data_IF_830540738318
#
_entry.id   IF_830540738318
#
_cell.length_a   1.000
_cell.length_b   1.000
_cell.length_c   1.000
_cell.angle_alpha   90.00
_cell.angle_beta   90.00
_cell.angle_gamma   90.00
#
_symmetry.space_group_name_H-M   'P 1'
#
loop_
_entity.id
_entity.type
_entity.pdbx_description
1 polymer ?
#
# COMPACT_ATOMS: atom_id res chain seq x y z
N UNK A 1 -2.96 -39.75 -0.49
CA UNK A 1 -3.43 -38.68 0.33
C UNK A 1 -3.12 -38.77 1.75
N UNK A 2 -2.05 -38.38 2.51
CA UNK A 2 -2.00 -38.65 3.90
C UNK A 2 -3.27 -37.54 4.32
N UNK A 3 -3.11 -37.69 5.98
CA UNK A 3 -3.58 -37.30 6.55
C UNK A 3 -3.31 -35.71 7.20
N UNK A 4 -1.61 -35.43 7.23
CA UNK A 4 -1.11 -34.43 6.65
C UNK A 4 -1.59 -33.40 5.57
N UNK A 5 -1.52 -33.95 4.61
CA UNK A 5 -1.57 -33.79 3.13
C UNK A 5 -3.08 -32.86 3.10
N UNK A 6 -3.98 -33.62 3.73
CA UNK A 6 -5.49 -32.94 3.83
C UNK A 6 -5.93 -31.71 4.69
N UNK A 7 -4.93 -31.77 5.93
CA UNK A 7 -4.95 -30.50 6.86
C UNK A 7 -4.00 -29.29 5.88
N UNK A 8 -3.21 -29.61 5.42
CA UNK A 8 -2.34 -28.76 4.88
C UNK A 8 -3.35 -27.74 3.45
N UNK A 9 -3.77 -28.95 2.91
CA UNK A 9 -4.80 -28.62 2.08
C UNK A 9 -5.95 -27.69 2.66
N UNK A 10 -6.67 -28.56 3.58
CA UNK A 10 -7.52 -27.64 4.26
C UNK A 10 -7.18 -26.24 4.46
N UNK A 11 -6.26 -26.13 5.04
CA UNK A 11 -5.68 -24.67 5.74
C UNK A 11 -5.37 -23.35 4.63
N UNK A 12 -4.14 -24.35 3.85
CA UNK A 12 -4.71 -23.38 2.22
C UNK A 12 -6.05 -22.56 1.68
N UNK A 13 -6.92 -24.09 2.04
CA UNK A 13 -8.48 -23.23 1.42
C UNK A 13 -9.04 -21.97 1.84
N UNK A 14 -8.39 -22.36 3.40
CA UNK A 14 -9.01 -21.50 4.49
C UNK A 14 -8.68 -20.03 4.24
N UNK A 15 -7.37 -20.30 4.26
CA UNK A 15 -6.33 -18.68 3.94
C UNK A 15 -6.65 -18.00 2.67
N UNK A 16 -6.82 -18.62 1.79
CA UNK A 16 -7.46 -18.43 0.52
C UNK A 16 -8.83 -17.81 0.56
N UNK A 17 -9.85 -18.22 1.29
CA UNK A 17 -11.23 -18.11 1.41
C UNK A 17 -10.99 -16.52 2.15
N UNK A 18 -10.19 -16.68 3.13
CA UNK A 18 -10.19 -15.20 4.40
C UNK A 18 -10.04 -14.11 3.55
N UNK A 19 -8.69 -14.46 2.40
CA UNK A 19 -8.29 -12.96 2.31
C UNK A 19 -9.00 -13.04 0.96
N UNK A 20 -9.71 -14.03 0.29
CA UNK A 20 -10.87 -13.23 -0.99
C UNK A 20 -12.45 -12.85 -0.44
N UNK A 21 -12.22 -12.91 0.81
CA UNK A 21 -13.69 -12.16 1.77
C UNK A 21 -12.74 -10.52 2.04
N UNK A 22 -11.72 -10.46 2.02
CA UNK A 22 -10.75 -8.96 2.93
C UNK A 22 -11.88 -7.84 1.56
N UNK A 23 -12.37 -6.98 2.44
CA UNK A 23 -12.32 -5.95 1.94
C UNK A 23 -11.75 -4.80 0.98
N UNK A 24 -13.01 -4.12 0.50
CA UNK A 24 -11.99 -2.90 -0.02
C UNK A 24 -11.24 -2.02 0.62
N UNK A 25 -9.85 -1.89 -0.78
CA UNK A 25 -9.21 -0.80 0.30
C UNK A 25 -9.77 0.64 0.25
N UNK A 26 -9.13 0.77 1.63
CA UNK A 26 -10.36 2.06 2.18
C UNK A 26 -9.07 2.94 1.92
N UNK A 27 -7.58 2.89 1.77
CA UNK A 27 -7.23 4.29 1.77
C UNK A 27 -6.79 4.72 0.32
N UNK A 28 -6.85 6.46 0.75
CA UNK A 28 -6.73 7.22 -0.86
C UNK A 28 -5.79 6.83 -1.77
N UNK A 29 -6.19 6.84 -2.77
CA UNK A 29 -4.57 7.17 -3.97
C UNK A 29 -3.75 8.34 -3.97
N UNK A 30 -2.75 8.14 -4.91
CA UNK A 30 -2.03 9.48 -4.77
C UNK A 30 -2.57 10.30 -5.53
N UNK A 31 -3.19 11.88 -5.63
CA UNK A 31 -3.82 12.59 -6.26
C UNK A 31 -3.24 12.97 -7.91
N UNK A 32 -3.77 12.95 -8.98
CA UNK A 32 -3.47 12.95 -10.19
C UNK A 32 -3.59 14.17 -10.08
N UNK A 33 -2.52 15.20 -10.14
CA UNK A 33 -3.00 16.38 -9.86
C UNK A 33 -1.24 16.97 -9.89
N UNK A 34 -1.15 18.15 -10.45
CA UNK A 34 0.28 18.63 -10.89
C UNK A 34 1.56 19.06 -9.93
N UNK A 35 0.72 19.09 -8.80
CA UNK A 35 2.19 18.96 -7.56
C UNK A 35 2.28 17.48 -7.14
N UNK A 36 1.61 16.21 -7.66
CA UNK A 36 1.82 15.50 -7.74
C UNK A 36 2.42 14.06 -8.59
N UNK A 37 2.46 14.99 -10.57
CA UNK A 37 3.02 14.81 -11.38
C UNK A 37 4.03 13.77 -11.76
N UNK A 38 5.20 14.55 -10.89
CA UNK A 38 6.33 14.36 -10.75
C UNK A 38 6.90 13.00 -10.38
N UNK A 39 5.73 12.96 -9.41
CA UNK A 39 6.41 11.29 -8.17
C UNK A 39 5.35 10.28 -9.08
N UNK A 40 4.45 10.53 -9.86
CA UNK A 40 3.78 9.60 -10.63
C UNK A 40 5.18 9.35 -11.59
N UNK A 41 5.55 10.47 -12.29
CA UNK A 41 6.81 10.17 -13.01
C UNK A 41 7.80 9.14 -12.78
N UNK A 42 8.23 9.38 -11.59
CA UNK A 42 9.14 9.01 -10.87
C UNK A 42 8.94 7.74 -10.61
N UNK A 43 7.64 7.29 -10.17
CA UNK A 43 7.05 5.78 -9.81
C UNK A 43 6.94 5.11 -10.85
N UNK A 44 6.61 5.50 -12.39
CA UNK A 44 6.35 4.94 -13.51
C UNK A 44 8.10 4.45 -13.95
N UNK A 45 8.83 5.29 -13.84
CA UNK A 45 10.52 5.16 -14.23
C UNK A 45 11.36 4.28 -13.44
N UNK A 46 11.25 4.62 -12.06
CA UNK A 46 12.14 4.01 -11.12
C UNK A 46 11.27 3.29 -10.32
N UNK A 47 10.25 2.86 -10.19
CA UNK A 47 9.44 2.61 -9.13
C UNK A 47 9.12 3.07 -7.55
N UNK A 48 8.75 2.24 -7.17
CA UNK A 48 7.60 2.84 -5.45
C UNK A 48 8.90 3.59 -4.69
N UNK A 49 10.03 2.78 -4.17
CA UNK A 49 10.41 3.54 -3.81
C UNK A 49 11.22 4.50 -3.85
N UNK A 50 11.79 4.52 -5.11
CA UNK A 50 11.97 5.97 -5.22
C UNK A 50 11.38 7.23 -5.56
N UNK A 51 9.79 6.98 -5.94
CA UNK A 51 9.09 8.15 -5.59
C UNK A 51 8.98 8.89 -3.77
N UNK A 52 8.71 7.57 -3.26
CA UNK A 52 8.38 7.56 -1.64
C UNK A 52 9.20 8.20 -0.79
N UNK A 53 10.92 8.55 -1.60
CA UNK A 53 11.68 9.37 -0.40
C UNK A 53 11.40 10.96 -0.73
N UNK A 54 10.28 11.08 -1.66
CA UNK A 54 9.93 12.62 -1.57
C UNK A 54 8.57 12.66 -0.47
N UNK A 55 8.30 11.66 -0.70
CA UNK A 55 6.70 12.56 0.20
C UNK A 55 6.72 13.03 1.66
N UNK A 56 7.98 12.65 2.27
CA UNK A 56 8.07 13.93 3.29
C UNK A 56 8.74 15.05 3.43
N UNK A 57 8.93 15.40 2.37
CA UNK A 57 9.18 17.25 2.16
C UNK A 57 8.14 17.92 2.18
N UNK A 58 6.91 17.32 2.07
CA UNK A 58 5.49 17.70 2.90
C UNK A 58 4.61 17.03 3.40
N UNK A 59 4.78 15.98 3.30
CA UNK A 59 3.74 15.21 4.48
C UNK A 59 4.55 14.77 5.66
N UNK A 60 3.65 14.99 7.12
CA UNK A 60 4.48 15.11 7.89
C UNK A 60 4.50 15.99 8.69
N UNK A 61 4.85 17.60 7.78
CA UNK A 61 4.74 18.69 8.44
C UNK A 61 4.02 19.45 8.87
N UNK A 62 3.76 20.54 9.68
CA UNK A 62 3.21 21.50 10.11
C UNK A 62 1.96 21.76 8.75
N UNK A 63 0.87 21.42 8.72
CA UNK A 63 -0.71 21.69 7.86
C UNK A 63 -0.95 20.61 7.43
N UNK A 64 0.19 19.75 7.31
CA UNK A 64 0.17 18.72 6.13
C UNK A 64 0.50 17.04 7.59
N UNK A 65 0.29 17.27 8.67
CA UNK A 65 0.41 16.18 9.43
C UNK A 65 -0.46 15.10 9.16
N UNK A 66 0.45 13.62 9.34
CA UNK A 66 0.25 12.06 9.88
C UNK A 66 -1.46 12.53 10.71
N UNK A 67 -2.63 11.38 10.56
CA UNK A 67 -3.43 11.57 11.22
C UNK A 67 -2.70 10.77 12.10
N UNK A 68 -3.30 10.35 13.56
CA UNK A 68 -3.04 9.95 14.77
C UNK A 68 -2.79 8.31 15.01
N UNK A 69 -3.58 7.44 13.82
CA UNK A 69 -3.76 6.35 13.24
C UNK A 69 -2.52 6.09 12.33
N UNK A 70 -2.01 6.47 11.37
CA UNK A 70 -1.14 6.49 10.41
C UNK A 70 0.01 5.88 10.70
N UNK A 71 0.26 4.59 9.95
CA UNK A 71 1.02 3.47 10.27
C UNK A 71 2.40 4.42 10.11
N UNK A 72 3.91 4.01 10.38
CA UNK A 72 5.09 4.35 10.57
C UNK A 72 5.39 4.91 8.87
N UNK A 73 5.44 6.22 8.33
CA UNK A 73 5.29 7.06 6.88
C UNK A 73 6.39 6.30 6.06
N UNK A 74 7.47 5.16 6.21
CA UNK A 74 8.29 4.51 5.24
C UNK A 74 7.97 3.96 4.00
N UNK A 75 6.66 3.59 3.76
CA UNK A 75 6.11 3.36 2.45
C UNK A 75 5.22 3.30 2.08
N UNK A 76 4.82 5.04 2.02
CA UNK A 76 3.44 5.27 1.26
C UNK A 76 2.92 4.64 -0.05
N UNK A 77 3.58 4.27 -1.20
CA UNK A 77 2.83 4.20 -2.61
C UNK A 77 2.61 2.91 -2.05
N UNK A 78 2.80 1.99 -0.94
CA UNK A 78 2.14 0.51 -0.48
C UNK A 78 0.31 0.66 -0.60
N UNK A 79 0.63 1.44 0.15
CA UNK A 79 -1.34 1.81 0.82
C UNK A 79 -1.83 2.88 0.03
N UNK A 80 -0.89 4.24 -0.30
CA UNK A 80 -1.36 5.14 -1.28
C UNK A 80 -1.22 4.65 -2.78
N UNK A 81 -1.96 3.76 -3.27
CA UNK A 81 -1.27 3.55 -4.38
C UNK A 81 -1.53 4.24 -5.49
N UNK A 82 -0.45 4.53 -6.53
CA UNK A 82 -0.13 4.92 -7.91
C UNK A 82 -1.30 4.39 -9.09
N UNK A 83 -1.91 4.16 -9.02
CA UNK A 83 -2.74 4.29 -10.50
C UNK A 83 -3.31 4.96 -11.10
#
# INVERSE_FOLDING_TARGET
>A
MNKRDIITIAIGIIVVLVLWAAPEETTPHLPKNETHTKFYQIFQKQGKKAAEKFCKDCHGKPGMEFSKEHPDPNRCLFCHKAK
#
